data_IF_626515038963
#
_entry.id   IF_626515038963
#
_cell.length_a   1.000
_cell.length_b   1.000
_cell.length_c   1.000
_cell.angle_alpha   90.00
_cell.angle_beta   90.00
_cell.angle_gamma   90.00
#
_symmetry.space_group_name_H-M   'P 1'
#
loop_
_entity.id
_entity.type
_entity.pdbx_description
1 polymer ?
#
# COMPACT_ATOMS: atom_id res chain seq x y z
N UNK A 1 14.30 30.98 4.47
CA UNK A 1 12.45 30.37 4.19
C UNK A 1 12.55 29.48 4.77
N UNK A 2 12.02 28.93 6.28
CA UNK A 2 11.42 27.54 6.38
C UNK A 2 10.65 27.13 5.63
N UNK A 3 10.92 25.91 5.23
CA UNK A 3 9.98 25.22 4.37
C UNK A 3 9.34 24.37 6.11
N UNK A 4 8.28 24.45 5.79
CA UNK A 4 7.09 23.90 6.74
C UNK A 4 6.72 22.53 5.86
N UNK A 5 7.51 21.67 6.53
CA UNK A 5 6.92 20.20 5.78
C UNK A 5 5.88 19.84 6.91
N UNK A 6 4.54 20.10 6.32
CA UNK A 6 2.99 19.88 6.20
C UNK A 6 3.09 18.16 6.55
N UNK A 7 2.75 17.51 8.07
CA UNK A 7 2.90 16.25 8.13
C UNK A 7 1.67 15.77 6.99
N UNK A 8 1.44 15.44 6.26
CA UNK A 8 0.51 14.28 5.28
C UNK A 8 -0.37 14.17 6.43
N UNK A 9 -1.79 14.78 6.09
CA UNK A 9 -2.78 14.36 6.66
C UNK A 9 -3.64 12.27 5.79
N UNK A 10 -4.10 12.27 7.59
CA UNK A 10 -4.85 10.64 7.21
C UNK A 10 -5.65 10.56 5.62
N UNK A 11 -6.23 11.18 5.42
CA UNK A 11 -6.96 11.87 4.00
C UNK A 11 -5.72 11.72 3.00
N UNK A 12 -4.60 12.77 3.37
CA UNK A 12 -3.65 12.49 1.92
C UNK A 12 -2.95 11.36 1.65
N UNK A 13 -2.89 10.33 2.97
CA UNK A 13 -1.88 8.77 3.17
C UNK A 13 -3.48 8.10 2.02
N UNK A 14 -4.16 8.24 2.38
CA UNK A 14 -5.24 7.24 2.36
C UNK A 14 -5.48 7.09 0.81
N UNK A 15 -5.64 8.32 0.04
CA UNK A 15 -5.52 8.12 -1.13
C UNK A 15 -4.56 8.17 -1.93
N UNK A 16 -3.06 8.15 -1.29
CA UNK A 16 -1.86 7.50 -1.89
C UNK A 16 -1.29 6.21 -1.67
N UNK A 17 -1.90 5.64 -0.81
CA UNK A 17 -2.37 4.72 -0.52
C UNK A 17 -3.53 3.48 -1.83
N UNK A 18 -4.47 4.50 -1.81
CA UNK A 18 -5.83 3.38 -3.16
C UNK A 18 -4.72 3.83 -4.42
N UNK A 19 -3.75 4.84 -4.99
CA UNK A 19 -3.05 4.81 -5.91
C UNK A 19 -1.78 3.89 -6.04
N UNK A 20 -1.81 3.56 -4.93
CA UNK A 20 -0.32 2.49 -4.85
C UNK A 20 -1.27 0.94 -5.05
N UNK A 21 -2.66 0.61 -3.81
CA UNK A 21 -3.49 -0.23 -4.95
C UNK A 21 -4.03 -0.81 -6.28
N UNK A 22 -4.47 0.50 -6.84
CA UNK A 22 -3.94 0.70 -8.05
C UNK A 22 -3.09 0.08 -8.84
N UNK A 23 -2.37 0.17 -9.08
CA UNK A 23 -0.89 0.27 -9.30
C UNK A 23 -0.10 -1.12 -9.30
N UNK A 24 -1.14 -1.80 -8.18
CA UNK A 24 -0.36 -2.94 -7.64
C UNK A 24 -1.38 -3.91 -8.26
N UNK A 25 -2.58 -3.41 -8.54
CA UNK A 25 -3.58 -4.35 -9.38
C UNK A 25 -3.50 -4.55 -10.86
N UNK A 26 -2.39 -3.58 -11.63
CA UNK A 26 -2.55 -3.90 -12.92
C UNK A 26 -0.78 -4.31 -12.74
N UNK A 27 0.38 -4.52 -12.30
CA UNK A 27 1.44 -4.83 -12.05
C UNK A 27 1.93 -6.45 -11.87
N UNK A 28 2.41 -7.08 -11.57
CA UNK A 28 3.15 -8.59 -11.58
C UNK A 28 4.33 -8.71 -10.91
N UNK A 29 4.61 -9.89 -9.83
CA UNK A 29 6.09 -10.10 -9.34
C UNK A 29 6.24 -8.82 -8.37
N UNK A 30 7.56 -8.48 -8.56
CA UNK A 30 8.07 -7.89 -8.07
C UNK A 30 7.68 -6.60 -7.84
N UNK A 31 6.76 -6.11 -9.33
CA UNK A 31 6.31 -4.86 -9.14
C UNK A 31 5.15 -4.59 -8.51
N UNK A 32 3.82 -5.51 -8.26
CA UNK A 32 2.71 -5.89 -7.49
C UNK A 32 3.48 -5.85 -6.15
N UNK A 33 4.21 -6.45 -5.93
CA UNK A 33 5.04 -6.33 -4.41
C UNK A 33 5.21 -4.98 -3.84
N UNK A 34 6.39 -4.63 -4.66
CA UNK A 34 6.29 -2.95 -4.37
C UNK A 34 5.21 -2.13 -3.91
N UNK A 35 4.48 -2.30 -4.82
CA UNK A 35 3.42 -1.43 -4.89
C UNK A 35 2.40 -1.37 -4.03
N UNK A 36 1.98 -2.92 -3.30
CA UNK A 36 0.96 -3.58 -2.30
C UNK A 36 2.08 -2.94 -0.72
N UNK A 37 3.17 -3.12 -0.80
CA UNK A 37 4.36 -2.92 0.23
C UNK A 37 3.56 -1.04 0.72
N UNK A 38 4.57 -0.85 -0.05
CA UNK A 38 4.20 0.55 -0.04
C UNK A 38 2.99 1.45 0.36
N UNK A 39 1.73 0.86 -0.74
CA UNK A 39 0.06 1.02 -0.11
C UNK A 39 -0.07 0.60 1.44
N UNK A 40 0.32 -0.78 1.94
CA UNK A 40 -0.02 -1.34 2.85
C UNK A 40 0.86 -0.08 4.24
N UNK A 41 1.99 0.16 3.79
CA UNK A 41 2.90 1.41 4.55
C UNK A 41 1.93 2.23 4.84
N UNK A 42 0.98 2.90 3.60
CA UNK A 42 0.85 4.26 4.07
C UNK A 42 -0.83 3.74 4.26
N UNK A 43 -1.34 3.18 4.29
CA UNK A 43 -2.68 2.60 4.93
C UNK A 43 -2.44 2.26 6.89
N UNK A 44 -1.22 1.68 7.08
CA UNK A 44 -1.09 1.67 8.91
C UNK A 44 -0.78 2.70 9.04
N UNK A 45 -0.15 3.76 8.61
CA UNK A 45 0.16 5.12 8.95
C UNK A 45 -1.30 5.89 9.02
N UNK A 46 -1.92 6.40 8.11
CA UNK A 46 -3.06 6.84 8.03
C UNK A 46 -4.20 6.12 9.16
N UNK A 47 -4.23 4.38 9.39
CA UNK A 47 -5.05 3.92 10.84
C UNK A 47 -4.18 4.53 11.65
N UNK A 48 -2.67 4.65 11.88
CA UNK A 48 -2.15 5.52 13.13
C UNK A 48 -2.26 6.97 13.45
N UNK A 49 -2.78 7.34 12.41
CA UNK A 49 -2.68 9.05 12.32
C UNK A 49 -3.54 9.46 13.57
N UNK A 50 -2.86 10.57 14.04
CA UNK A 50 -3.47 11.89 15.53
C UNK A 50 -4.94 12.01 15.08
N UNK A 51 -5.04 12.58 13.90
CA UNK A 51 -6.44 12.93 13.80
C UNK A 51 -7.14 12.34 12.58
N UNK A 52 -6.68 10.75 12.67
CA UNK A 52 -7.65 9.81 11.89
C UNK A 52 -9.04 9.80 12.10
N UNK A 53 -10.40 10.33 11.40
CA UNK A 53 -11.48 10.05 12.10
C UNK A 53 -11.75 8.40 12.16
N UNK A 54 -12.47 7.99 12.70
CA UNK A 54 -13.33 6.45 13.09
C UNK A 54 -13.20 5.73 11.07
N UNK A 55 -13.62 6.42 10.75
CA UNK A 55 -13.96 6.20 8.99
C UNK A 55 -12.95 6.07 8.42
N UNK A 56 -11.88 6.84 8.57
CA UNK A 56 -10.89 7.00 7.82
C UNK A 56 -9.87 5.39 8.69
N UNK A 57 -9.75 5.34 9.64
CA UNK A 57 -9.07 4.19 10.41
C UNK A 57 -9.80 2.70 9.56
N UNK A 58 -11.30 2.78 9.68
CA UNK A 58 -12.01 1.74 9.13
C UNK A 58 -11.77 1.41 7.29
N UNK A 59 -11.41 2.75 6.49
CA UNK A 59 -11.24 2.49 4.94
C UNK A 59 -9.56 1.95 4.81
N UNK A 60 -8.62 2.17 6.34
CA UNK A 60 -7.12 1.85 6.27
C UNK A 60 -7.14 0.46 6.36
N UNK A 61 -8.38 -0.14 7.47
CA UNK A 61 -7.71 -1.28 7.92
C UNK A 61 -8.76 -2.38 6.46
N UNK A 62 -9.78 -1.78 5.48
CA UNK A 62 -10.18 -2.56 4.49
C UNK A 62 -9.00 -2.36 3.20
N UNK A 63 -7.84 -0.98 3.40
CA UNK A 63 -6.77 -1.13 2.64
C UNK A 63 -5.51 -2.45 2.72
N UNK A 64 -5.64 -2.17 4.22
CA UNK A 64 -4.45 -3.14 4.78
C UNK A 64 -5.10 -4.71 3.91
N UNK A 65 -6.14 -4.77 4.10
CA UNK A 65 -6.89 -6.20 4.26
C UNK A 65 -6.62 -6.74 2.28
N UNK A 66 -6.82 -5.67 1.76
CA UNK A 66 -6.90 -5.93 0.14
C UNK A 66 -5.30 -5.44 -0.27
N UNK A 67 -3.84 -5.11 0.53
CA UNK A 67 -2.77 -5.14 -0.05
C UNK A 67 -2.31 -6.95 0.28
N UNK A 68 -2.91 -7.17 1.69
CA UNK A 68 -2.04 -8.51 2.27
C UNK A 68 -2.57 -9.54 1.19
N UNK A 69 -3.94 -9.61 0.23
CA UNK A 69 -4.07 -10.45 -1.29
C UNK A 69 -2.97 -10.00 -1.78
N UNK A 70 -3.05 -9.07 -2.35
CA UNK A 70 -1.67 -8.34 -3.27
C UNK A 70 -0.52 -9.04 -3.35
N UNK A 71 -0.38 -9.31 -2.10
CA UNK A 71 1.13 -9.32 -2.04
C UNK A 71 1.09 -11.09 -1.83
N UNK A 72 0.04 -11.78 -1.50
CA UNK A 72 0.04 -13.28 -1.34
C UNK A 72 0.40 -13.64 -2.42
N UNK A 73 -0.68 -12.59 -3.69
CA UNK A 73 -0.61 -13.12 -4.80
C UNK A 73 0.62 -12.43 -5.59
N UNK A 74 1.82 -11.23 -5.21
CA UNK A 74 2.82 -11.60 -5.57
C UNK A 74 3.84 -12.75 -5.46
N UNK A 75 3.80 -13.26 -4.68
CA UNK A 75 4.52 -14.51 -3.85
C UNK A 75 3.85 -15.61 -4.56
N UNK A 76 2.63 -15.97 -5.14
CA UNK A 76 2.50 -17.05 -5.95
C UNK A 76 3.28 -16.78 -6.96
N UNK A 77 3.26 -15.35 -7.86
CA UNK A 77 3.73 -15.31 -9.09
C UNK A 77 4.94 -15.69 -8.88
N UNK A 78 6.06 -14.95 -7.78
CA UNK A 78 7.17 -15.25 -8.00
C UNK A 78 7.95 -16.70 -8.02
N UNK A 79 7.07 -17.63 -6.57
CA UNK A 79 7.56 -18.69 -6.68
C UNK A 79 6.92 -19.69 -8.02
N UNK A 80 5.96 -19.52 -9.08
CA UNK A 80 5.85 -19.80 -10.48
C UNK A 80 6.98 -19.49 -11.48
N UNK A 81 7.67 -18.66 -11.61
CA UNK A 81 8.49 -18.13 -11.81
C UNK A 81 9.48 -18.82 -12.33
N UNK A 82 9.64 -19.68 -13.21
CA UNK A 82 11.19 -20.67 -13.12
C UNK A 82 12.26 -19.89 -13.17
N UNK A 83 12.60 -20.76 -12.55
CA UNK A 83 14.73 -20.52 -12.58
C UNK A 83 15.61 -20.73 -13.11
N UNK A 84 14.72 -19.45 -14.58
CA UNK A 84 16.01 -19.64 -15.82
C UNK A 84 17.60 -19.51 -15.20
N UNK A 85 18.63 -20.57 -14.41
CA UNK A 85 19.55 -20.53 -14.20
C UNK A 85 20.30 -20.42 -15.56
N UNK A 86 20.53 -19.48 -16.15
CA UNK A 86 21.92 -19.64 -17.11
C UNK A 86 22.91 -19.86 -16.77
#
# INVERSE_FOLDING_TARGET
MPSTSTTPTAADLLAEARLGIHSAVAEHGDRRRMFAHDAATLAADAALHPDAEPSQRATAQCYLDETAGLLARAREEMAAAPNCRA
#
